data_IF_835368027775
#
_entry.id   IF_835368027775
#
_cell.length_a   1.000
_cell.length_b   1.000
_cell.length_c   1.000
_cell.angle_alpha   90.00
_cell.angle_beta   90.00
_cell.angle_gamma   90.00
#
_symmetry.space_group_name_H-M   'P 1'
#
loop_
_entity.id
_entity.type
_entity.pdbx_description
1 polymer ?
#
# COMPACT_ATOMS: atom_id res chain seq x y z
N UNK A 1 4.00 -8.06 -19.96
CA UNK A 1 4.27 -7.47 -18.71
C UNK A 1 3.22 -7.05 -18.07
N UNK A 2 3.03 -6.87 -16.79
CA UNK A 2 2.34 -6.06 -16.06
C UNK A 2 2.99 -5.00 -15.13
N UNK A 3 2.98 -3.88 -14.93
CA UNK A 3 3.53 -2.89 -14.18
C UNK A 3 2.75 -2.09 -13.79
N UNK A 4 2.80 -1.16 -12.68
CA UNK A 4 2.06 -0.32 -11.67
C UNK A 4 2.94 1.03 -10.94
N UNK A 5 4.20 0.65 -11.43
CA UNK A 5 5.44 1.06 -10.56
C UNK A 5 6.46 1.33 -11.30
N UNK A 6 6.11 3.05 -12.46
CA UNK A 6 7.27 3.26 -13.52
C UNK A 6 8.39 4.07 -12.61
N UNK A 7 8.43 4.54 -11.71
CA UNK A 7 9.15 5.14 -10.32
C UNK A 7 10.01 3.59 -10.00
N UNK A 8 10.30 3.05 -10.12
CA UNK A 8 11.37 1.86 -10.31
C UNK A 8 11.69 1.74 -11.15
N UNK A 9 12.14 2.82 -11.85
CA UNK A 9 13.01 3.39 -13.49
C UNK A 9 13.94 2.35 -13.62
N UNK A 10 15.30 1.61 -12.53
CA UNK A 10 16.10 1.15 -12.89
C UNK A 10 15.29 -0.40 -13.75
N UNK A 11 13.97 -0.66 -13.16
CA UNK A 11 13.65 -1.86 -13.29
C UNK A 11 12.92 -1.93 -14.61
N UNK A 12 12.13 -1.24 -14.66
CA UNK A 12 11.14 -0.49 -15.82
C UNK A 12 12.07 -0.02 -17.28
N UNK A 13 13.53 0.46 -17.14
CA UNK A 13 14.50 0.80 -18.15
C UNK A 13 14.68 -0.87 -18.83
N UNK A 14 15.11 -1.93 -18.07
CA UNK A 14 15.55 -3.48 -17.98
C UNK A 14 14.31 -4.11 -18.86
N UNK A 15 13.63 -4.04 -17.99
CA UNK A 15 12.21 -4.96 -18.71
C UNK A 15 11.08 -4.38 -19.56
N UNK A 16 11.12 -3.44 -20.24
CA UNK A 16 9.84 -2.54 -20.76
C UNK A 16 10.42 -2.78 -22.02
N UNK A 17 11.70 -2.01 -22.56
CA UNK A 17 12.01 -2.66 -24.05
C UNK A 17 12.23 -3.77 -24.38
N UNK A 18 11.99 -4.80 -23.38
CA UNK A 18 12.03 -6.45 -24.02
C UNK A 18 10.33 -7.51 -23.85
N UNK A 19 9.74 -6.30 -23.89
CA UNK A 19 7.62 -6.28 -23.78
C UNK A 19 6.76 -6.12 -24.96
N UNK A 20 6.60 -7.10 -25.19
CA UNK A 20 5.35 -7.08 -26.33
C UNK A 20 4.22 -6.50 -25.83
N UNK A 21 3.58 -7.03 -24.62
CA UNK A 21 2.45 -6.50 -24.34
C UNK A 21 2.94 -5.66 -23.21
N UNK A 22 2.51 -4.57 -22.61
CA UNK A 22 2.27 -3.84 -21.32
C UNK A 22 1.50 -4.18 -21.10
N UNK A 23 0.68 -4.41 -19.65
CA UNK A 23 -0.78 -4.21 -19.12
C UNK A 23 -0.80 -3.29 -17.97
N UNK A 24 -0.97 -2.02 -17.64
CA UNK A 24 -1.00 -1.14 -16.33
C UNK A 24 -2.21 -0.66 -15.87
N UNK A 25 -2.18 0.26 -15.01
CA UNK A 25 -3.00 1.09 -14.42
C UNK A 25 -3.68 1.74 -15.40
N UNK A 26 -4.69 2.47 -15.66
CA UNK A 26 -4.82 3.62 -16.97
C UNK A 26 -4.51 5.02 -16.08
N UNK A 27 -4.32 5.36 -14.36
CA UNK A 27 -3.90 6.79 -13.95
C UNK A 27 -2.77 6.84 -14.23
N UNK A 28 -2.08 5.81 -14.79
CA UNK A 28 0.04 6.01 -14.88
C UNK A 28 -0.63 6.44 -16.76
N UNK A 29 -1.25 6.18 -17.49
CA UNK A 29 -1.26 7.02 -19.12
C UNK A 29 0.11 5.65 -19.86
N UNK A 30 -0.60 6.52 -21.03
CA UNK A 30 0.67 5.98 -21.84
C UNK A 30 1.97 6.33 -21.86
N UNK A 31 2.33 7.54 -21.94
CA UNK A 31 3.21 8.72 -21.92
C UNK A 31 4.37 8.18 -20.58
N UNK A 32 3.85 7.55 -19.75
CA UNK A 32 5.13 7.09 -18.91
C UNK A 32 5.71 6.17 -19.38
N UNK A 33 5.38 5.25 -20.03
CA UNK A 33 6.44 4.14 -20.47
C UNK A 33 6.37 4.18 -21.57
N UNK A 34 6.39 5.59 -22.69
CA UNK A 34 7.94 6.16 -24.11
C UNK A 34 8.96 6.17 -23.32
N UNK A 35 8.77 6.30 -22.08
CA UNK A 35 10.53 7.02 -21.87
C UNK A 35 11.01 5.55 -21.13
N UNK A 36 10.75 4.70 -20.90
CA UNK A 36 11.37 3.39 -21.11
C UNK A 36 11.86 2.96 -22.02
N UNK A 37 11.19 3.22 -23.53
CA UNK A 37 11.83 2.38 -24.50
C UNK A 37 10.34 1.22 -24.64
N UNK A 38 9.44 1.41 -23.82
CA UNK A 38 8.39 0.24 -24.01
C UNK A 38 7.72 -0.08 -25.47
N UNK A 39 7.41 -1.19 -25.65
CA UNK A 39 6.69 -1.68 -27.04
C UNK A 39 5.47 -0.26 -27.26
N UNK A 40 5.61 0.58 -27.92
CA UNK A 40 4.87 1.95 -28.53
C UNK A 40 3.38 1.04 -29.03
N UNK A 41 3.76 -0.12 -29.72
CA UNK A 41 2.35 -0.48 -30.87
C UNK A 41 1.32 -1.20 -29.13
N UNK A 42 1.88 -1.76 -28.01
CA UNK A 42 0.58 -2.39 -27.58
C UNK A 42 0.52 -2.28 -25.62
N UNK A 43 0.12 -0.85 -25.14
CA UNK A 43 0.52 -0.99 -24.44
C UNK A 43 -1.44 -0.97 -23.71
N UNK A 44 -1.82 -2.33 -22.79
CA UNK A 44 -3.02 -2.34 -22.26
C UNK A 44 -3.35 -1.64 -20.60
N UNK A 45 -4.02 0.00 -20.77
CA UNK A 45 -4.68 0.32 -19.92
C UNK A 45 -5.90 -0.37 -19.11
N UNK A 46 -5.75 -1.17 -17.96
CA UNK A 46 -7.05 -1.21 -17.41
C UNK A 46 -7.69 0.08 -16.12
N UNK A 47 -8.93 -0.19 -15.87
CA UNK A 47 -9.23 0.72 -15.28
C UNK A 47 -9.31 -0.08 -13.89
N UNK A 48 -8.18 0.04 -12.94
CA UNK A 48 -8.26 -0.45 -11.99
C UNK A 48 -6.74 -0.26 -11.33
N UNK A 49 -7.00 -0.33 -10.01
CA UNK A 49 -5.35 -0.21 -9.50
C UNK A 49 -5.16 -1.78 -9.18
N UNK A 50 -3.81 -2.28 -9.08
CA UNK A 50 -3.30 -3.83 -9.39
C UNK A 50 -4.16 -4.54 -7.85
N UNK A 51 -4.44 -3.92 -6.27
CA UNK A 51 -5.00 -4.53 -5.56
C UNK A 51 -6.74 -4.72 -5.71
N UNK A 52 -7.39 -4.26 -6.80
CA UNK A 52 -8.60 -4.93 -6.95
C UNK A 52 -8.42 -6.22 -7.75
N UNK A 53 -7.36 -6.34 -8.24
CA UNK A 53 -7.00 -8.17 -8.76
C UNK A 53 -7.28 -9.07 -7.56
N UNK A 54 -7.54 -8.63 -6.24
CA UNK A 54 -7.49 -9.56 -5.41
C UNK A 54 -9.09 -8.98 -3.94
N UNK A 55 -8.89 -7.75 -3.88
CA UNK A 55 -9.81 -6.94 -2.98
C UNK A 55 -11.02 -6.71 -3.41
N UNK A 56 -11.79 -7.40 -4.78
CA UNK A 56 -12.93 -7.48 -5.07
C UNK A 56 -13.51 -8.60 -4.89
N UNK A 57 -12.65 -9.50 -4.25
CA UNK A 57 -12.97 -11.52 -3.79
C UNK A 57 -12.37 -11.32 -2.51
N UNK A 58 -12.09 -10.04 -1.63
CA UNK A 58 -11.80 -10.28 -0.44
C UNK A 58 -13.01 -10.49 0.56
N UNK A 59 -13.00 -11.43 1.59
CA UNK A 59 -13.77 -11.27 2.52
C UNK A 59 -13.21 -11.49 3.68
N UNK A 60 -13.26 -10.31 4.79
CA UNK A 60 -12.12 -10.32 6.11
C UNK A 60 -12.38 -11.34 7.02
N UNK A 61 -11.29 -12.34 7.01
CA UNK A 61 -11.08 -13.21 7.95
C UNK A 61 -10.64 -12.85 9.07
N UNK A 62 -11.48 -13.33 10.25
CA UNK A 62 -11.24 -12.86 11.91
C UNK A 62 -10.13 -13.88 12.65
N UNK A 63 -9.71 -14.79 11.43
CA UNK A 63 -8.77 -15.14 12.16
C UNK A 63 -7.18 -14.93 12.15
N UNK A 64 -7.12 -13.55 11.41
CA UNK A 64 -5.37 -12.52 12.15
C UNK A 64 -5.20 -11.79 13.23
N UNK A 65 -6.82 -11.79 13.72
CA UNK A 65 -6.75 -10.90 14.99
C UNK A 65 -6.65 -12.14 16.08
N UNK A 66 -6.70 -13.79 15.79
CA UNK A 66 -6.77 -14.54 16.78
C UNK A 66 -5.32 -14.69 16.25
N UNK A 67 -4.84 -15.02 15.58
CA UNK A 67 -3.39 -15.37 15.26
C UNK A 67 -1.99 -13.73 15.62
N UNK A 68 -2.59 -12.71 16.14
CA UNK A 68 -1.81 -11.75 16.43
C UNK A 68 -2.55 -11.55 17.84
N UNK A 69 -3.09 -11.61 18.66
CA UNK A 69 -3.56 -11.81 19.73
C UNK A 69 -4.61 -10.15 19.91
N UNK A 70 -5.18 -10.02 19.01
CA UNK A 70 -5.97 -8.28 19.16
C UNK A 70 -7.34 -8.52 19.10
N UNK A 71 -7.94 -7.72 20.06
CA UNK A 71 -9.46 -7.45 20.05
C UNK A 71 -10.16 -6.94 19.64
N UNK A 72 -10.85 -7.24 19.07
CA UNK A 72 -11.56 -6.32 17.47
C UNK A 72 -12.62 -5.05 17.80
N UNK A 73 -12.38 -4.88 19.42
CA UNK A 73 -13.70 -3.60 20.23
C UNK A 73 -12.37 -3.00 20.23
N UNK A 74 -11.28 -2.72 20.32
CA UNK A 74 -9.90 -1.61 20.39
C UNK A 74 -9.45 -1.64 19.18
N UNK A 75 -9.00 0.34 19.42
CA UNK A 75 -8.50 0.35 17.54
C UNK A 75 -7.65 -0.55 17.64
N UNK A 76 -7.46 -0.54 16.03
CA UNK A 76 -5.96 -1.06 15.63
C UNK A 76 -6.03 -0.30 15.37
N UNK A 77 -4.05 -0.13 14.80
CA UNK A 77 -4.02 1.04 13.93
C UNK A 77 -2.64 0.27 13.38
N UNK A 78 -2.50 0.18 11.98
CA UNK A 78 -1.64 -1.03 11.71
C UNK A 78 -0.13 0.49 10.82
N UNK A 79 1.20 -0.39 11.36
CA UNK A 79 2.27 0.27 10.52
C UNK A 79 2.81 -0.21 9.54
N UNK A 80 2.85 -0.03 8.34
CA UNK A 80 3.76 -0.43 7.44
C UNK A 80 5.41 -0.45 7.47
N UNK A 81 6.41 -0.57 7.37
CA UNK A 81 7.84 -0.29 7.48
C UNK A 81 7.85 -0.08 5.64
N UNK A 82 8.72 0.33 5.52
CA UNK A 82 9.29 0.74 4.18
C UNK A 82 9.89 -0.18 3.25
N UNK A 83 9.84 -0.07 2.15
CA UNK A 83 10.76 -1.28 1.05
C UNK A 83 12.00 -0.68 0.74
N UNK A 84 12.76 -0.73 2.50
CA UNK A 84 14.23 -0.29 2.22
C UNK A 84 15.10 -0.63 1.21
N UNK A 85 14.95 -2.22 0.56
CA UNK A 85 15.90 -2.46 -0.62
C UNK A 85 15.39 -1.87 -1.96
N UNK A 86 14.13 -1.19 -1.97
CA UNK A 86 13.66 -0.94 -3.18
C UNK A 86 14.69 -0.05 -4.32
N UNK A 87 14.74 -0.54 -5.40
CA UNK A 87 16.04 0.43 -6.31
C UNK A 87 16.21 2.08 -6.30
N UNK A 88 14.37 2.49 -5.58
CA UNK A 88 13.99 3.89 -5.88
C UNK A 88 14.53 4.47 -4.43
N UNK A 89 14.63 3.43 -3.20
CA UNK A 89 15.20 4.38 -1.87
C UNK A 89 16.37 3.88 -1.30
N UNK A 90 17.15 3.18 -2.62
CA UNK A 90 18.69 3.35 -2.10
C UNK A 90 18.95 4.45 -1.48
N UNK A 91 19.74 4.27 -0.38
CA UNK A 91 20.59 5.15 0.63
C UNK A 91 19.66 6.08 1.07
N UNK A 92 18.30 6.00 0.85
CA UNK A 92 17.03 6.93 1.69
C UNK A 92 16.11 6.33 2.98
N UNK A 93 16.56 4.98 3.33
CA UNK A 93 15.76 3.80 3.81
C UNK A 93 17.09 2.82 4.15
N UNK A 94 16.94 2.46 6.00
CA UNK A 94 17.73 1.74 6.39
C UNK A 94 16.52 0.74 7.05
N UNK A 95 17.24 -0.57 6.86
CA UNK A 95 16.29 -1.55 7.77
C UNK A 95 16.86 -1.43 9.04
N UNK A 96 18.04 -0.64 9.65
CA UNK A 96 18.41 -0.30 10.97
C UNK A 96 17.49 0.78 11.65
N UNK A 97 17.12 1.69 10.64
CA UNK A 97 15.95 2.91 11.17
C UNK A 97 14.61 3.30 10.52
N UNK A 98 13.95 2.34 10.91
CA UNK A 98 12.61 2.30 10.21
C UNK A 98 11.71 3.50 10.29
N UNK A 99 11.19 4.14 8.85
CA UNK A 99 10.43 6.04 9.07
C UNK A 99 9.57 5.87 10.29
N UNK A 100 8.55 4.17 10.14
CA UNK A 100 7.84 4.91 11.03
C UNK A 100 7.92 4.52 12.99
N UNK A 101 8.94 4.20 13.03
CA UNK A 101 9.92 4.44 13.88
C UNK A 101 9.55 5.50 14.90
N UNK A 102 9.91 6.18 14.39
CA UNK A 102 9.72 7.67 15.38
C UNK A 102 8.46 8.27 15.46
N UNK A 103 7.81 7.82 14.26
CA UNK A 103 5.68 8.28 14.50
C UNK A 103 5.57 7.05 15.58
N UNK A 104 5.36 5.56 15.92
CA UNK A 104 5.10 5.14 16.96
C UNK A 104 5.65 5.60 18.49
N UNK A 105 7.14 5.77 18.31
CA UNK A 105 7.43 6.99 19.67
C UNK A 105 6.28 7.53 20.08
N UNK A 106 5.92 8.81 19.18
CA UNK A 106 4.78 9.93 19.36
C UNK A 106 3.52 9.33 19.76
N UNK A 107 3.01 8.48 18.98
CA UNK A 107 1.85 7.58 19.19
C UNK A 107 1.79 7.09 20.93
N UNK A 108 2.58 6.51 21.20
CA UNK A 108 3.17 5.60 22.70
C UNK A 108 3.01 7.06 23.28
N UNK A 109 3.88 7.88 23.67
CA UNK A 109 3.64 9.19 24.31
C UNK A 109 2.63 9.91 24.18
N UNK A 110 1.87 10.02 23.48
CA UNK A 110 0.18 10.57 23.76
C UNK A 110 -0.35 9.89 24.15
N UNK A 111 0.24 8.44 24.82
CA UNK A 111 -1.07 7.04 25.64
C UNK A 111 -2.08 6.88 24.92
N UNK A 112 -1.81 7.14 23.28
CA UNK A 112 -3.31 6.58 22.97
C UNK A 112 -4.01 5.27 23.49
N UNK A 113 -5.39 4.88 23.19
CA UNK A 113 -5.77 3.29 23.86
C UNK A 113 -5.85 2.84 22.44
N UNK A 114 -5.49 2.46 21.78
CA UNK A 114 -5.31 1.67 20.67
C UNK A 114 -4.18 0.30 20.77
N UNK A 115 -4.38 -0.31 19.72
CA UNK A 115 -3.43 -1.48 19.94
C UNK A 115 -2.59 -1.25 18.21
N UNK A 116 -1.28 -1.44 18.45
CA UNK A 116 -0.61 -1.13 17.52
C UNK A 116 0.26 -1.94 16.98
N UNK A 117 0.17 -2.27 15.37
CA UNK A 117 0.77 -3.78 14.86
C UNK A 117 1.66 -3.05 13.84
N UNK A 118 2.61 -3.54 13.67
CA UNK A 118 3.79 -3.14 12.94
C UNK A 118 4.37 -4.42 11.83
N UNK A 119 3.60 -4.46 11.18
CA UNK A 119 4.44 -5.22 9.61
C UNK A 119 5.44 -4.16 9.27
N UNK A 120 6.26 -5.78 8.96
CA UNK A 120 7.86 -5.69 8.87
C UNK A 120 7.99 -6.03 7.29
N UNK A 121 8.76 -5.67 6.61
CA UNK A 121 9.33 -6.08 5.11
C UNK A 121 10.36 -6.78 4.72
N UNK A 122 11.19 -6.25 5.87
CA UNK A 122 12.69 -7.07 5.94
C UNK A 122 12.52 -7.98 7.73
N UNK A 123 13.62 -8.59 7.37
CA UNK A 123 14.04 -9.40 8.57
C UNK A 123 14.83 -8.61 9.66
N UNK A 124 15.58 -7.97 9.10
CA UNK A 124 15.72 -7.10 9.87
C UNK A 124 15.33 -5.37 10.72
N UNK A 125 14.11 -5.70 10.13
CA UNK A 125 13.33 -4.46 10.63
C UNK A 125 12.41 -4.90 12.14
N UNK A 126 12.13 -6.00 11.86
CA UNK A 126 11.39 -7.14 13.45
C UNK A 126 12.51 -6.83 14.55
N UNK A 127 13.36 -7.62 14.66
CA UNK A 127 14.29 -7.26 15.71
C UNK A 127 14.57 -5.57 16.11
N UNK A 128 14.63 -4.53 15.26
CA UNK A 128 14.80 -3.27 15.49
C UNK A 128 13.93 -2.82 16.41
N UNK A 129 12.25 -2.86 15.91
CA UNK A 129 11.03 -2.56 16.08
C UNK A 129 10.98 -3.47 17.45
N UNK A 130 10.91 -4.36 17.48
CA UNK A 130 11.03 -5.42 19.12
C UNK A 130 11.73 -4.70 20.18
N UNK A 131 12.83 -4.57 19.66
CA UNK A 131 13.96 -3.96 21.02
C UNK A 131 13.79 -2.63 21.12
N UNK A 132 12.75 -1.82 20.39
CA UNK A 132 12.62 -0.58 20.62
C UNK A 132 11.43 -0.28 21.61
N UNK A 133 10.17 -1.13 21.18
CA UNK A 133 8.92 -1.08 21.55
C UNK A 133 8.10 -2.18 22.29
N UNK A 134 9.22 -3.31 22.53
CA UNK A 134 8.66 -4.55 23.92
C UNK A 134 7.46 -5.05 23.23
N UNK A 135 6.98 -5.03 24.58
CA UNK A 135 5.62 -5.68 24.33
C UNK A 135 4.16 -4.38 23.62
N UNK A 136 4.89 -3.42 23.79
CA UNK A 136 3.61 -1.79 23.32
C UNK A 136 3.19 -2.03 21.61
N UNK A 137 3.97 -2.99 21.04
CA UNK A 137 3.33 -3.18 19.97
C UNK A 137 3.44 -4.33 19.42
N UNK A 138 2.80 -4.97 18.61
CA UNK A 138 2.63 -6.17 17.79
C UNK A 138 3.43 -6.40 16.26
N UNK A 139 4.46 -7.10 16.63
CA UNK A 139 5.74 -6.83 15.54
C UNK A 139 5.17 -8.19 14.47
N UNK A 140 4.38 -8.13 13.33
CA UNK A 140 4.21 -8.69 12.09
C UNK A 140 5.30 -9.32 11.10
N UNK A 141 6.12 -10.25 11.56
CA UNK A 141 7.71 -10.69 10.78
C UNK A 141 7.15 -12.05 9.81
N UNK A 142 6.21 -12.26 10.41
CA UNK A 142 5.60 -13.72 8.92
C UNK A 142 4.49 -13.42 8.08
N UNK A 143 4.07 -14.57 7.56
CA UNK A 143 3.22 -14.68 6.47
C UNK A 143 1.36 -14.45 7.43
N UNK A 144 0.85 -13.40 7.03
CA UNK A 144 -0.23 -13.61 7.88
C UNK A 144 -1.49 -12.79 6.17
N UNK A 145 -2.57 -12.54 6.82
CA UNK A 145 -3.51 -12.06 5.87
C UNK A 145 -3.61 -10.42 6.33
N UNK A 146 -2.60 -10.10 5.56
CA UNK A 146 -2.70 -8.62 5.52
C UNK A 146 -4.09 -7.75 5.29
N UNK A 147 -4.62 -8.42 3.80
CA UNK A 147 -5.52 -7.34 3.50
C UNK A 147 -6.94 -7.57 4.59
N UNK A 148 -7.21 -9.10 5.65
CA UNK A 148 -8.13 -9.31 6.75
C UNK A 148 -7.70 -8.07 7.83
N UNK A 149 -6.33 -7.99 7.96
CA UNK A 149 -5.75 -7.18 9.09
C UNK A 149 -6.06 -5.56 8.57
N UNK A 150 -5.64 -5.30 7.50
CA UNK A 150 -6.83 -3.77 7.41
C UNK A 150 -7.80 -3.56 6.96
N UNK A 151 -8.55 -4.90 7.10
CA UNK A 151 -10.02 -4.65 7.01
C UNK A 151 -10.75 -4.70 8.16
N UNK A 152 -9.61 -4.70 9.43
CA UNK A 152 -10.47 -4.69 10.80
C UNK A 152 -9.32 -3.20 11.55
N UNK A 153 -8.71 -2.31 10.46
CA UNK A 153 -7.70 -1.98 11.27
C UNK A 153 -8.65 -0.32 10.87
N UNK A 154 -8.60 0.56 12.29
CA UNK A 154 -9.14 1.78 12.65
C UNK A 154 -8.16 3.07 11.66
N UNK A 155 -7.32 2.83 11.47
CA UNK A 155 -5.81 3.87 10.87
C UNK A 155 -5.00 2.82 9.95
N UNK A 156 -4.31 3.43 9.54
CA UNK A 156 -3.20 2.48 8.35
C UNK A 156 -1.72 3.64 8.54
N UNK A 157 -1.08 3.21 8.51
CA UNK A 157 0.52 4.72 8.41
C UNK A 157 1.67 3.75 7.85
N UNK A 158 1.98 3.75 6.19
CA UNK A 158 2.71 2.87 5.36
C UNK A 158 3.59 4.06 4.53
N UNK A 159 4.77 3.46 4.93
CA UNK A 159 6.09 4.03 4.18
C UNK A 159 5.99 3.03 2.62
N UNK A 160 5.39 2.52 2.36
CA UNK A 160 5.02 2.01 1.19
C UNK A 160 4.16 2.22 0.01
N UNK A 161 3.75 1.28 -1.41
CA UNK A 161 3.02 1.34 -2.11
C UNK A 161 1.53 0.65 -1.93
N UNK A 162 2.00 -0.70 -2.13
CA UNK A 162 0.63 -1.38 -2.15
C UNK A 162 -0.27 -1.47 -0.57
N UNK A 163 0.35 -2.08 0.24
CA UNK A 163 -0.78 -1.80 1.52
C UNK A 163 -1.42 -0.58 2.00
N UNK A 164 -0.85 0.71 1.16
CA UNK A 164 -1.86 2.30 1.36
C UNK A 164 -2.38 2.01 0.40
N UNK A 165 -2.51 1.66 -0.73
CA UNK A 165 -3.92 1.56 -1.42
C UNK A 165 -5.13 0.54 -1.34
N UNK A 166 -4.07 -0.64 -0.52
CA UNK A 166 -5.02 -1.66 -0.15
C UNK A 166 -5.78 -0.76 1.16
N UNK A 167 -5.22 -0.46 1.79
CA UNK A 167 -5.96 0.21 3.19
C UNK A 167 -7.57 1.92 2.73
N UNK A 168 -7.04 1.98 1.88
CA UNK A 168 -7.86 3.27 1.09
C UNK A 168 -8.48 2.79 0.26
N UNK A 169 -8.38 1.87 -0.33
CA UNK A 169 -9.62 0.77 -1.34
C UNK A 169 -10.71 0.19 -0.30
N UNK A 170 -10.50 -0.40 0.65
CA UNK A 170 -10.72 -1.07 1.74
C UNK A 170 -11.92 -0.08 2.85
N UNK A 171 -11.25 1.04 2.53
CA UNK A 171 -11.94 2.32 3.69
C UNK A 171 -11.48 2.87 4.45
N UNK A 172 -10.04 2.58 4.90
CA UNK A 172 -9.02 2.84 6.14
C UNK A 172 -8.92 4.64 6.17
N UNK A 173 -8.50 4.68 6.58
CA UNK A 173 -8.10 6.30 6.86
C UNK A 173 -6.34 5.88 6.94
N UNK A 174 -5.89 6.52 5.65
CA UNK A 174 -4.58 5.68 5.24
C UNK A 174 -3.46 7.57 5.08
N UNK A 175 -2.38 6.99 5.73
CA UNK A 175 -1.49 7.93 5.40
C UNK A 175 -0.04 7.24 5.03
N UNK A 176 0.39 7.93 4.17
CA UNK A 176 1.51 7.74 3.24
C UNK A 176 2.39 8.18 4.10
N UNK A 177 3.95 8.00 4.42
CA UNK A 177 4.86 8.21 5.28
C UNK A 177 6.08 8.06 4.46
N UNK A 178 5.60 8.06 3.27
CA UNK A 178 7.08 7.68 2.29
C UNK A 178 7.84 8.91 2.05
N UNK A 179 9.56 8.65 2.69
CA UNK A 179 10.52 9.77 2.09
C UNK A 179 10.64 10.17 0.71
N UNK A 180 10.27 9.61 0.45
CA UNK A 180 11.06 9.63 -1.34
C UNK A 180 9.72 10.92 -2.02
N UNK A 181 9.82 10.84 -3.46
CA UNK A 181 8.86 10.88 -4.42
C UNK A 181 7.22 10.50 -4.52
N UNK A 182 6.22 10.82 -4.28
CA UNK A 182 4.83 10.05 -4.36
C UNK A 182 4.82 9.58 -5.57
N UNK A 183 4.52 8.11 -5.24
CA UNK A 183 4.06 7.29 -6.59
C UNK A 183 2.82 7.61 -7.27
N UNK A 184 2.92 7.01 -8.21
CA UNK A 184 1.62 8.40 -8.93
C UNK A 184 -0.08 7.44 -8.36
N UNK A 185 0.46 6.09 -8.25
CA UNK A 185 -0.57 5.49 -7.75
C UNK A 185 -1.38 6.39 -5.80
N UNK A 186 -0.27 6.86 -5.41
CA UNK A 186 -0.49 7.86 -3.72
C UNK A 186 -0.73 9.00 -4.49
N UNK A 187 -0.26 9.86 -5.50
CA UNK A 187 -0.52 11.10 -5.91
C UNK A 187 -2.00 11.16 -6.31
N UNK A 188 -2.26 10.04 -7.02
CA UNK A 188 -3.67 9.80 -7.43
C UNK A 188 -5.12 10.03 -6.49
N UNK A 189 -4.81 8.88 -5.07
CA UNK A 189 -5.59 8.54 -4.07
C UNK A 189 -5.62 9.71 -3.39
N UNK A 190 -4.47 10.59 -3.46
CA UNK A 190 -4.33 11.81 -2.50
C UNK A 190 -5.57 12.96 -3.03
N UNK A 191 -5.34 12.88 -4.65
CA UNK A 191 -6.26 13.82 -5.28
C UNK A 191 -7.45 13.21 -4.94
N UNK A 192 -7.90 12.02 -4.77
CA UNK A 192 -9.53 12.05 -4.09
C UNK A 192 -9.65 11.83 -2.61
N UNK A 193 -8.56 12.52 -2.15
CA UNK A 193 -8.94 12.37 -0.74
C UNK A 193 -8.93 11.40 0.54
N UNK A 194 -8.51 10.10 -0.47
CA UNK A 194 -8.14 8.68 -0.06
C UNK A 194 -6.70 8.50 1.11
N UNK A 195 -5.91 9.24 0.55
CA UNK A 195 -4.84 9.15 1.17
C UNK A 195 -4.04 10.72 1.48
N UNK A 196 -3.47 10.58 3.05
CA UNK A 196 -2.50 11.92 2.91
C UNK A 196 -1.19 12.14 2.70
N UNK A 197 -0.47 12.85 2.33
CA UNK A 197 1.36 12.26 2.59
C UNK A 197 1.93 12.99 3.69
N UNK A 198 2.09 12.71 4.99
CA UNK A 198 2.65 13.42 5.79
C UNK A 198 4.00 12.95 6.05
N UNK A 199 5.27 13.60 6.74
CA UNK A 199 6.54 13.14 6.94
C UNK A 199 6.69 13.35 8.35
N UNK A 200 6.08 14.63 8.67
CA UNK A 200 6.18 14.91 10.56
C UNK A 200 5.61 13.74 10.97
N UNK A 201 6.36 13.27 12.40
CA UNK A 201 6.10 12.48 12.57
C UNK A 201 5.00 12.38 13.93
N UNK A 202 5.25 14.19 14.57
CA UNK A 202 4.15 14.46 15.48
C UNK A 202 2.61 14.82 15.00
N UNK A 203 2.88 15.28 13.40
CA UNK A 203 2.11 15.25 12.89
C UNK A 203 0.95 14.18 12.18
N UNK A 204 1.97 13.23 11.62
CA UNK A 204 1.00 11.74 11.35
C UNK A 204 0.36 11.57 13.00
N UNK A 205 1.42 11.79 14.13
CA UNK A 205 0.36 10.96 15.71
C UNK A 205 -0.96 11.71 15.75
N UNK A 206 -0.76 12.61 15.49
CA UNK A 206 -2.00 14.14 15.52
C UNK A 206 -3.31 13.14 14.58
N UNK A 207 -2.95 13.19 13.25
CA UNK A 207 -3.85 13.27 12.34
C UNK A 207 -4.20 11.25 12.59
N UNK A 208 -3.49 10.55 13.16
CA UNK A 208 -3.92 9.30 13.92
C UNK A 208 -5.20 9.42 15.00
N UNK A 209 -4.28 10.36 16.00
CA UNK A 209 -5.22 10.51 16.82
C UNK A 209 -6.58 10.92 16.51
N UNK A 210 -6.73 12.21 15.63
CA UNK A 210 -7.96 12.36 14.86
C UNK A 210 -8.81 11.45 14.24
N UNK A 211 -8.23 10.18 13.61
CA UNK A 211 -8.50 8.95 13.09
C UNK A 211 -9.78 8.07 13.79
N UNK A 212 -8.94 8.08 15.67
CA UNK A 212 -9.38 7.56 16.13
C UNK A 212 -10.47 7.61 16.93
N UNK A 213 -10.45 8.91 17.46
CA UNK A 213 -11.34 9.93 18.32
C UNK A 213 -12.39 10.78 17.50
N UNK A 214 -12.24 10.75 16.15
CA UNK A 214 -13.64 11.46 15.11
C UNK A 214 -13.51 10.83 14.17
N UNK A 215 -13.90 9.67 14.30
CA UNK A 215 -14.15 8.34 13.29
C UNK A 215 -15.21 8.88 12.01
N UNK A 216 -16.25 9.65 12.22
CA UNK A 216 -17.16 10.17 11.90
C UNK A 216 -16.74 11.29 10.82
N UNK A 217 -15.69 12.26 11.06
CA UNK A 217 -15.09 12.89 10.17
C UNK A 217 -14.30 12.37 8.89
N UNK A 218 -13.87 10.81 8.58
CA UNK A 218 -13.64 10.16 8.03
C UNK A 218 -14.62 9.15 6.96
N UNK A 219 -15.61 9.10 7.48
CA UNK A 219 -16.89 8.42 6.82
C UNK A 219 -16.86 8.72 5.17
N UNK A 220 -16.71 10.06 4.67
CA UNK A 220 -17.36 10.16 3.40
C UNK A 220 -15.73 9.46 2.76
N UNK A 221 -14.62 9.55 3.65
CA UNK A 221 -13.14 8.91 3.19
C UNK A 221 -13.13 7.45 2.65
N UNK A 222 -14.09 6.74 4.00
CA UNK A 222 -14.38 5.85 4.03
C UNK A 222 -14.97 4.81 3.24
N UNK A 223 -16.21 5.88 3.21
CA UNK A 223 -17.65 5.55 1.29
C UNK A 223 -16.53 6.00 0.29
N UNK A 224 -16.17 6.66 0.22
CA UNK A 224 -15.29 6.89 -1.36
C UNK A 224 -14.31 6.03 -1.57
N UNK A 225 -13.59 5.18 -0.39
CA UNK A 225 -12.42 4.35 -1.67
C UNK A 225 -13.13 3.06 -1.31
N UNK A 226 -14.18 2.88 -0.54
CA UNK A 226 -14.87 1.74 -1.52
C UNK A 226 -15.73 1.68 -2.42
N UNK A 227 -16.32 2.46 -2.76
CA UNK A 227 -17.12 2.94 -3.57
C UNK A 227 -16.02 2.77 -4.92
N UNK A 228 -15.05 3.35 -4.96
CA UNK A 228 -13.74 3.33 -5.98
C UNK A 228 -13.75 2.02 -6.24
N UNK A 229 -13.27 1.37 -5.38
CA UNK A 229 -13.07 0.02 -5.13
C UNK A 229 -14.35 -0.86 -6.33
N UNK A 230 -15.30 -0.68 -5.88
CA UNK A 230 -16.69 -1.14 -6.58
C UNK A 230 -16.61 -0.32 -8.23
N UNK A 231 -16.24 0.64 -8.79
CA UNK A 231 -16.16 0.78 -9.98
C UNK A 231 -14.94 0.76 -10.69
N UNK A 232 -13.96 -0.06 -10.14
CA UNK A 232 -13.01 -0.58 -10.85
C UNK A 232 -13.33 -1.77 -11.52
N UNK A 233 -12.59 -1.84 -12.75
CA UNK A 233 -13.07 -2.80 -13.53
C UNK A 233 -12.13 -4.64 -12.59
N UNK A 234 -12.37 -6.05 -13.09
CA UNK A 234 -11.10 -6.91 -12.87
C UNK A 234 -10.43 -7.22 -13.97
N UNK A 235 -9.00 -6.16 -12.82
CA UNK A 235 -7.67 -6.44 -13.87
C UNK A 235 -7.37 -7.76 -14.07
N UNK A 236 -7.87 -8.43 -13.49
CA UNK A 236 -7.50 -10.50 -13.90
C UNK A 236 -7.78 -10.22 -15.00
N UNK A 237 -9.21 -10.03 -15.11
CA UNK A 237 -10.13 -10.18 -16.83
C UNK A 237 -9.23 -9.72 -17.90
N UNK A 238 -8.89 -8.40 -17.27
CA UNK A 238 -8.04 -7.81 -18.80
C UNK A 238 -6.74 -8.48 -19.20
N UNK A 239 -5.63 -8.56 -18.21
CA UNK A 239 -4.61 -9.27 -18.46
C UNK A 239 -4.87 -10.25 -18.89
N UNK A 240 -5.53 -11.48 -18.47
CA UNK A 240 -6.47 -13.08 -18.93
C UNK A 240 -6.54 -12.78 -21.00
N UNK A 241 -7.00 -11.76 -20.96
CA UNK A 241 -7.60 -11.68 -22.22
C UNK A 241 -6.47 -11.05 -22.95
N UNK A 242 -5.74 -10.15 -22.70
CA UNK A 242 -4.37 -10.00 -23.40
C UNK A 242 -3.41 -11.11 -23.34
N UNK A 243 -3.14 -11.77 -22.54
CA UNK A 243 -2.25 -13.28 -22.50
C UNK A 243 -2.64 -14.12 -24.34
N UNK A 244 -3.85 -14.14 -24.03
CA UNK A 244 -4.37 -14.89 -24.79
C UNK A 244 -4.46 -14.14 -26.28
N UNK A 245 -4.59 -13.25 -25.92
CA UNK A 245 -4.15 -12.16 -27.27
C UNK A 245 -2.45 -12.47 -28.10
N UNK A 246 -1.99 -12.43 -27.03
CA UNK A 246 -0.45 -12.55 -27.02
C UNK A 246 -0.13 -13.99 -27.43
N UNK A 247 -1.11 -14.66 -27.45
CA UNK A 247 -0.72 -16.27 -27.26
C UNK A 247 -1.11 -16.74 -29.31
N UNK A 248 -2.36 -16.16 -29.07
CA UNK A 248 -2.96 -16.39 -30.72
C UNK A 248 -1.79 -15.34 -31.64
N UNK A 249 -1.02 -14.49 -31.67
CA UNK A 249 0.24 -13.88 -32.12
C UNK A 249 1.27 -14.31 -32.18
N UNK A 250 1.39 -15.51 -31.72
CA UNK A 250 3.07 -16.45 -31.54
C UNK A 250 2.54 -17.26 -32.57
N UNK A 251 1.40 -17.61 -32.69
CA UNK A 251 1.12 -18.74 -33.88
C UNK A 251 0.83 -18.86 -35.26
N UNK A 252 0.79 -17.45 -35.65
CA UNK A 252 1.29 -16.84 -36.98
C UNK A 252 2.06 -16.46 -37.22
#
# INVERSE_FOLDING_TARGET
>A
AANDSPHSWMVARLTIPLTTFLCCPWIIGRSVWEEFGGPMRKIILYRALDPAAWLKRHHPNGEVLRQLDLKRDRPIVVFRTEEAFASYLMGKASDKEPVVAPIIDELLRRGLDCQVVVSTRYGMQAPVIRKRFGEKVTVVDRIVDATSLLSFSSAFVGSGGTMTVEAALLGVPSISCFPGPKPLYIQYLERLGLVETIRSPREISTRVHRMLTDPEAFENQRRSGKHLLAKMEDPVAKILSTVELAGKQRTR
#
